data_IF_310983990558
#
_entry.id   IF_310983990558
#
_cell.length_a   1.000
_cell.length_b   1.000
_cell.length_c   1.000
_cell.angle_alpha   90.00
_cell.angle_beta   90.00
_cell.angle_gamma   90.00
#
_symmetry.space_group_name_H-M   'P 1'
#
loop_
_entity.id
_entity.type
_entity.pdbx_description
1 polymer ?
#
# COMPACT_ATOMS: atom_id res chain seq x y z
N UNK A 1 -20.48 3.46 40.19
CA UNK A 1 -20.06 4.17 38.84
C UNK A 1 -20.39 3.11 37.69
N UNK A 2 -21.08 2.98 36.96
CA UNK A 2 -21.08 2.71 35.55
C UNK A 2 -20.40 3.25 35.06
N UNK A 3 -19.18 3.04 34.13
CA UNK A 3 -18.81 3.22 33.36
C UNK A 3 -19.14 3.36 32.67
N UNK A 4 -19.58 4.97 31.70
CA UNK A 4 -20.07 5.50 30.52
C UNK A 4 -19.13 4.43 29.39
N UNK A 5 -20.00 3.71 28.44
CA UNK A 5 -18.77 2.89 27.49
C UNK A 5 -18.73 3.86 26.67
N UNK A 6 -16.86 4.01 26.65
CA UNK A 6 -16.26 4.55 26.01
C UNK A 6 -17.01 4.93 24.17
N UNK A 7 -17.22 6.19 24.13
CA UNK A 7 -17.59 6.18 22.99
C UNK A 7 -16.52 5.53 21.95
N UNK A 8 -17.12 4.44 20.89
CA UNK A 8 -15.75 4.36 20.17
C UNK A 8 -15.01 5.41 18.86
N UNK A 9 -13.75 5.13 19.47
CA UNK A 9 -12.65 5.94 18.72
C UNK A 9 -12.97 6.38 17.49
N UNK A 10 -13.49 7.07 16.78
CA UNK A 10 -13.03 7.12 15.38
C UNK A 10 -11.57 6.84 15.08
N UNK A 11 -11.63 6.24 13.92
CA UNK A 11 -10.28 5.95 13.43
C UNK A 11 -9.53 7.03 12.31
N UNK A 12 -8.69 8.11 12.25
CA UNK A 12 -7.58 8.39 11.43
C UNK A 12 -7.45 7.66 10.36
N UNK A 13 -7.87 7.92 8.62
CA UNK A 13 -7.38 7.51 7.74
C UNK A 13 -6.10 8.26 7.25
N UNK A 14 -5.58 7.13 7.53
CA UNK A 14 -3.66 8.22 6.78
C UNK A 14 -3.03 7.31 5.73
N UNK A 15 -3.11 8.91 4.21
CA UNK A 15 -1.93 7.68 3.38
C UNK A 15 -1.12 8.64 3.03
N UNK A 16 -0.03 7.58 2.79
CA UNK A 16 1.45 7.32 2.22
C UNK A 16 0.90 7.41 0.96
N UNK A 17 1.61 8.46 0.30
CA UNK A 17 1.55 8.60 -1.39
C UNK A 17 2.58 7.98 -1.91
N UNK A 18 2.34 6.98 -2.86
CA UNK A 18 3.64 5.97 -3.50
C UNK A 18 4.95 6.56 -3.96
N UNK A 19 4.67 8.14 -4.42
CA UNK A 19 5.88 9.35 -4.84
C UNK A 19 6.77 9.31 -3.32
N UNK A 20 6.10 9.36 -1.96
CA UNK A 20 6.64 9.44 -1.14
C UNK A 20 7.95 8.16 -0.78
N UNK A 21 7.39 6.75 -0.59
CA UNK A 21 7.56 6.14 0.60
C UNK A 21 8.65 5.30 -1.21
N UNK A 22 8.69 5.47 -2.66
CA UNK A 22 9.43 4.76 -3.36
C UNK A 22 9.76 5.89 -4.31
N UNK A 23 10.66 5.42 -5.37
CA UNK A 23 11.59 6.77 -5.94
C UNK A 23 10.33 6.63 -7.48
N UNK A 24 9.59 7.76 -7.84
CA UNK A 24 8.59 6.90 -8.59
C UNK A 24 8.91 6.74 -10.37
N UNK A 25 10.20 7.40 -10.58
CA UNK A 25 10.73 7.55 -12.03
C UNK A 25 11.54 6.05 -12.41
N UNK A 26 12.03 5.36 -11.10
CA UNK A 26 12.91 4.68 -10.41
C UNK A 26 12.35 3.18 -10.12
N UNK A 27 12.32 1.88 -11.54
CA UNK A 27 11.62 0.79 -11.35
C UNK A 27 12.12 0.01 -9.81
N UNK A 28 11.11 -0.02 -8.91
CA UNK A 28 11.37 -0.74 -7.65
C UNK A 28 11.98 -0.35 -6.78
N UNK A 29 12.35 1.32 -6.57
CA UNK A 29 13.46 1.58 -5.66
C UNK A 29 12.49 2.38 -4.49
N UNK A 30 12.88 1.72 -3.20
CA UNK A 30 12.23 2.18 -2.67
C UNK A 30 13.22 3.64 -1.36
N UNK A 31 11.98 4.07 -0.71
CA UNK A 31 13.08 5.07 0.39
C UNK A 31 12.91 4.53 1.58
N UNK A 32 13.74 3.89 2.09
CA UNK A 32 13.83 2.80 3.47
C UNK A 32 13.83 4.14 4.47
N UNK A 33 14.62 4.93 4.44
CA UNK A 33 14.29 5.96 5.42
C UNK A 33 13.44 6.71 5.99
N UNK A 34 12.49 6.99 4.44
CA UNK A 34 11.14 7.72 4.43
C UNK A 34 10.14 6.62 5.26
N UNK A 35 10.23 5.67 5.04
CA UNK A 35 9.29 4.40 5.43
C UNK A 35 9.74 4.17 7.19
N UNK A 36 10.94 4.56 7.42
CA UNK A 36 11.15 4.45 8.78
C UNK A 36 10.80 5.26 9.68
N UNK A 37 10.70 6.64 9.20
CA UNK A 37 10.13 8.13 9.91
C UNK A 37 8.79 8.06 9.84
N UNK A 38 8.31 7.59 8.81
CA UNK A 38 7.13 7.45 8.74
C UNK A 38 6.36 6.78 9.26
N UNK A 39 6.82 5.32 9.82
CA UNK A 39 6.44 4.34 10.90
C UNK A 39 6.75 4.77 12.36
N UNK A 40 8.01 5.61 12.94
CA UNK A 40 8.13 6.34 13.87
C UNK A 40 7.07 7.48 14.29
N UNK A 41 6.78 7.91 13.41
CA UNK A 41 5.45 9.22 13.43
C UNK A 41 4.12 8.15 14.04
N UNK A 42 4.16 7.37 13.17
CA UNK A 42 2.72 7.21 13.47
C UNK A 42 2.31 6.42 14.68
N UNK A 43 3.88 5.55 14.92
CA UNK A 43 3.79 4.51 16.46
C UNK A 43 3.57 5.92 17.49
N UNK A 44 4.11 7.21 17.15
CA UNK A 44 4.06 8.12 18.38
C UNK A 44 2.29 8.66 18.56
N UNK A 45 1.32 8.19 17.96
CA UNK A 45 -0.03 8.41 17.78
C UNK A 45 -0.13 7.60 18.90
N UNK A 46 -1.29 8.34 19.59
CA UNK A 46 -1.66 7.35 20.99
C UNK A 46 -3.65 7.50 20.96
N UNK A 47 -3.72 6.46 21.28
CA UNK A 47 -5.45 6.71 21.80
C UNK A 47 -6.48 6.54 20.97
N UNK A 48 -5.68 6.13 19.37
CA UNK A 48 -6.77 6.79 18.08
C UNK A 48 -6.42 5.40 17.30
N UNK A 49 -7.37 4.36 16.79
CA UNK A 49 -6.69 3.34 15.50
C UNK A 49 -6.41 4.05 14.57
N UNK A 50 -5.64 3.64 13.81
CA UNK A 50 -5.20 4.85 12.78
C UNK A 50 -5.12 3.57 11.01
N UNK A 51 -5.86 4.04 10.18
CA UNK A 51 -5.88 3.14 8.64
C UNK A 51 -4.78 3.47 7.97
N UNK A 52 -4.25 3.12 7.83
CA UNK A 52 -3.09 3.53 6.82
C UNK A 52 -3.17 2.51 5.44
N UNK A 53 -3.15 3.90 4.75
CA UNK A 53 -3.11 3.51 3.00
C UNK A 53 -1.88 3.95 2.64
N UNK A 54 -1.57 3.31 1.33
CA UNK A 54 -0.15 3.32 0.65
C UNK A 54 -0.16 3.30 -0.67
N UNK A 55 0.25 4.15 -1.60
CA UNK A 55 0.72 4.21 -2.97
C UNK A 55 1.32 2.88 -3.37
N UNK A 56 1.25 2.72 -4.34
CA UNK A 56 2.40 1.89 -5.63
C UNK A 56 3.16 2.58 -5.70
N UNK A 57 3.27 3.61 -6.47
CA UNK A 57 4.71 4.11 -6.66
C UNK A 57 5.48 3.68 -7.86
N UNK A 58 6.87 3.13 -7.58
CA UNK A 58 7.75 3.06 -8.58
C UNK A 58 7.47 1.54 -8.66
N UNK A 59 6.86 0.54 -7.92
CA UNK A 59 6.56 -0.57 -7.93
C UNK A 59 5.36 -1.20 -8.64
N UNK A 60 4.35 0.01 -9.07
CA UNK A 60 2.87 -0.41 -9.77
C UNK A 60 2.84 0.82 -10.99
N UNK A 61 3.28 1.92 -11.17
CA UNK A 61 3.11 2.57 -12.63
C UNK A 61 3.82 2.13 -13.20
N UNK A 62 5.09 1.79 -13.51
CA UNK A 62 6.06 1.63 -14.51
C UNK A 62 5.39 0.12 -15.03
N UNK A 63 5.03 -0.96 -14.22
CA UNK A 63 4.51 -1.99 -14.60
C UNK A 63 3.32 -1.95 -15.29
N UNK A 64 2.17 -1.19 -14.76
CA UNK A 64 0.89 -0.91 -15.04
C UNK A 64 0.93 -0.20 -16.61
N UNK A 65 1.97 0.96 -16.91
CA UNK A 65 2.44 1.08 -17.75
C UNK A 65 3.19 0.25 -18.88
N UNK A 66 4.51 -0.44 -18.64
CA UNK A 66 4.37 -1.55 -19.69
C UNK A 66 3.70 -2.47 -19.97
N UNK A 67 2.50 -3.34 -19.24
CA UNK A 67 1.78 -3.84 -19.54
C UNK A 67 0.56 -3.73 -20.02
N UNK A 68 -0.30 -2.04 -20.06
CA UNK A 68 -1.09 -1.46 -20.86
C UNK A 68 -2.11 -1.38 -19.80
N UNK A 69 -2.26 -1.99 -18.45
CA UNK A 69 -3.15 -2.08 -17.84
C UNK A 69 -4.10 -0.64 -17.35
N UNK A 70 -3.66 0.72 -17.56
CA UNK A 70 -4.54 1.51 -17.32
C UNK A 70 -5.81 1.88 -18.64
N UNK A 71 -5.51 1.26 -19.80
CA UNK A 71 -5.86 1.33 -21.21
C UNK A 71 -7.09 0.33 -21.16
N UNK A 72 -7.90 0.29 -21.98
CA UNK A 72 -8.60 -0.65 -22.56
C UNK A 72 -8.01 -1.23 -23.20
N UNK A 73 -8.13 -3.04 -23.07
CA UNK A 73 -7.28 -3.99 -24.44
C UNK A 73 -7.00 -3.80 -25.58
N UNK A 74 -6.33 -3.80 -26.39
CA UNK A 74 -6.09 -3.52 -27.60
C UNK A 74 -6.85 -4.28 -28.52
N UNK A 75 -7.09 -4.46 -29.41
CA UNK A 75 -7.41 -5.50 -30.46
C UNK A 75 -6.69 -6.82 -30.75
N UNK A 76 -5.88 -6.80 -31.07
CA UNK A 76 -4.73 -7.48 -31.26
C UNK A 76 -3.73 -8.43 -29.71
N UNK A 77 -4.26 -7.44 -28.74
CA UNK A 77 -3.74 -8.01 -27.72
C UNK A 77 -4.13 -8.79 -26.88
N UNK A 78 -3.75 -10.42 -27.11
CA UNK A 78 -3.85 -11.94 -26.34
C UNK A 78 -4.13 -11.40 -24.89
N UNK A 79 -5.54 -11.61 -24.33
CA UNK A 79 -5.69 -11.69 -23.07
C UNK A 79 -5.00 -12.13 -21.69
N UNK A 80 -4.21 -13.47 -22.62
CA UNK A 80 -2.88 -13.92 -21.65
C UNK A 80 -1.70 -13.10 -20.87
N UNK A 81 -1.70 -12.23 -21.67
CA UNK A 81 -0.34 -11.24 -21.56
C UNK A 81 -0.81 -9.90 -20.76
N UNK A 82 -1.78 -10.10 -20.92
CA UNK A 82 -2.80 -8.49 -19.71
C UNK A 82 -2.55 -9.12 -18.75
N UNK A 83 -3.42 -10.36 -18.41
CA UNK A 83 -3.35 -11.37 -17.23
C UNK A 83 -2.10 -11.75 -16.24
N UNK A 84 -1.02 -12.18 -16.81
CA UNK A 84 0.23 -12.13 -16.63
C UNK A 84 0.98 -10.87 -16.70
N UNK A 85 0.87 -9.91 -17.42
CA UNK A 85 1.04 -8.20 -16.46
C UNK A 85 0.68 -7.80 -15.20
N UNK A 86 -0.81 -8.05 -14.99
CA UNK A 86 -1.59 -7.57 -13.97
C UNK A 86 -0.71 -8.59 -12.70
N UNK A 87 -0.56 -9.96 -12.97
CA UNK A 87 -0.23 -10.90 -12.02
C UNK A 87 1.07 -10.01 -11.36
N UNK A 88 2.21 -9.96 -12.31
CA UNK A 88 3.78 -9.38 -12.20
C UNK A 88 3.42 -7.97 -11.23
N UNK A 89 2.41 -7.54 -11.48
CA UNK A 89 2.31 -6.01 -11.24
C UNK A 89 2.12 -6.34 -10.07
N UNK A 90 1.07 -6.88 -9.35
CA UNK A 90 0.35 -7.13 -8.05
C UNK A 90 1.45 -7.80 -7.11
N UNK A 91 2.18 -8.56 -7.73
CA UNK A 91 3.28 -9.42 -6.84
C UNK A 91 4.09 -8.26 -6.34
N UNK A 92 4.59 -7.14 -7.11
CA UNK A 92 5.32 -6.21 -7.05
C UNK A 92 4.84 -4.98 -6.05
N UNK A 93 3.61 -4.57 -5.50
CA UNK A 93 3.13 -4.13 -4.76
C UNK A 93 2.87 -4.94 -3.68
N UNK A 94 2.74 -6.47 -3.89
CA UNK A 94 3.03 -6.87 -2.53
C UNK A 94 4.12 -6.71 -1.92
N UNK A 95 5.42 -6.82 -2.59
CA UNK A 95 6.62 -6.74 -2.11
C UNK A 95 6.70 -5.26 -1.36
N UNK A 96 6.11 -4.87 -1.75
CA UNK A 96 6.12 -3.23 -0.97
C UNK A 96 5.72 -2.75 0.14
N UNK A 97 4.11 -3.65 -0.13
CA UNK A 97 3.24 -3.94 1.03
C UNK A 97 3.72 -4.08 2.21
N UNK A 98 4.71 -5.45 2.38
CA UNK A 98 5.48 -6.16 3.37
C UNK A 98 6.36 -5.49 3.69
N UNK A 99 7.37 -4.54 2.59
CA UNK A 99 8.28 -3.51 3.30
C UNK A 99 7.74 -2.61 4.35
N UNK A 100 6.57 -2.10 4.12
CA UNK A 100 5.64 -1.13 4.74
C UNK A 100 5.40 -1.79 6.18
N UNK A 101 4.61 -2.76 6.15
CA UNK A 101 4.28 -4.14 7.07
C UNK A 101 5.30 -3.97 8.50
N UNK A 102 6.52 -4.45 7.69
CA UNK A 102 7.98 -4.23 8.41
C UNK A 102 8.56 -3.84 8.99
N UNK A 103 8.86 -2.49 8.13
CA UNK A 103 8.89 -0.80 8.51
C UNK A 103 7.70 -0.01 9.87
N UNK A 104 6.62 -0.54 9.71
CA UNK A 104 6.05 -0.84 11.05
C UNK A 104 5.91 -1.38 12.27
N UNK A 105 6.19 -2.69 12.03
CA UNK A 105 7.00 -3.57 12.85
C UNK A 105 8.12 -3.33 14.11
N UNK A 106 9.14 -3.25 12.90
CA UNK A 106 9.98 -2.07 13.54
C UNK A 106 10.01 -1.11 14.23
N UNK A 107 9.24 -0.57 13.92
CA UNK A 107 8.58 0.85 15.02
C UNK A 107 7.72 0.73 16.09
N UNK A 108 7.68 -0.62 16.73
CA UNK A 108 7.05 -1.27 17.71
C UNK A 108 5.38 -1.58 17.68
N UNK A 109 4.54 -0.94 16.11
CA UNK A 109 3.52 -1.34 15.62
C UNK A 109 2.99 -2.90 15.46
N UNK A 110 1.80 -2.82 15.70
CA UNK A 110 1.07 -3.93 15.45
C UNK A 110 -0.07 -4.24 14.33
N UNK A 111 0.77 -3.81 13.02
CA UNK A 111 -0.38 -3.58 12.15
C UNK A 111 -0.74 -4.79 11.70
N UNK A 112 -2.21 -5.16 10.98
CA UNK A 112 -3.45 -5.59 10.65
C UNK A 112 -3.40 -5.20 8.93
N UNK A 113 -2.56 -6.69 7.84
CA UNK A 113 -2.63 -6.20 6.72
C UNK A 113 -4.24 -6.53 5.86
N UNK A 114 -4.64 -5.67 5.29
CA UNK A 114 -6.10 -6.00 4.66
C UNK A 114 -5.96 -5.49 3.11
N UNK A 115 -5.20 -6.92 2.67
CA UNK A 115 -5.15 -6.33 0.89
C UNK A 115 -6.48 -6.06 0.27
N UNK A 116 -6.73 -5.03 -0.30
CA UNK A 116 -8.19 -4.25 -0.98
C UNK A 116 -8.45 -5.69 -2.22
N UNK A 117 -7.56 -6.09 -3.17
CA UNK A 117 -7.60 -6.99 -4.01
C UNK A 117 -8.64 -8.23 -3.63
N UNK A 118 -8.50 -8.62 -2.58
CA UNK A 118 -8.76 -9.70 -1.94
C UNK A 118 -10.58 -9.66 -1.41
N UNK A 119 -10.64 -8.21 -1.13
CA UNK A 119 -12.24 -7.63 -0.62
C UNK A 119 -13.06 -7.40 -1.79
N UNK A 120 -12.42 -6.84 -2.92
CA UNK A 120 -13.22 -6.12 -3.91
C UNK A 120 -13.97 -7.32 -4.70
N UNK A 121 -15.10 -6.93 -5.22
CA UNK A 121 -15.98 -7.94 -6.03
C UNK A 121 -15.96 -6.91 -7.34
N UNK A 122 -15.97 -7.53 -8.27
CA UNK A 122 -16.74 -6.85 -9.74
C UNK A 122 -18.07 -6.67 -9.79
#
# INVERSE_FOLDING_TARGET
MPRIADEPTRPVVLKLGGSLITRKREVEKLRPKVIARAAKEIAGVEGVPVVLLHGAGGFGHPGAKRFGLARPPGPREHPADRTRGAAIVSAEVRRLHLTVLRGLVAAGLRPWSVPMSTHARN
#
